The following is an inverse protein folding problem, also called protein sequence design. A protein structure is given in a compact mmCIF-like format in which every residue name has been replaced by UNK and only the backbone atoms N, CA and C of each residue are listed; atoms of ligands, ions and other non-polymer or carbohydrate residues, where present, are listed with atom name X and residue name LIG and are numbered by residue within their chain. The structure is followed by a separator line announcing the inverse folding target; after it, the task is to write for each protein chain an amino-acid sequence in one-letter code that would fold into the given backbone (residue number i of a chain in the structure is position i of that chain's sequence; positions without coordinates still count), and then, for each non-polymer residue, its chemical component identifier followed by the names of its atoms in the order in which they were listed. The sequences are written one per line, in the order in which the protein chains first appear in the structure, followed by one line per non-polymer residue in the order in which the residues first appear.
data_IF_116878059743
#
_entry.id   IF_116878059743
#
_cell.length_a   1.000
_cell.length_b   1.000
_cell.length_c   1.000
_cell.angle_alpha   90.00
_cell.angle_beta   90.00
_cell.angle_gamma   90.00
#
_symmetry.space_group_name_H-M   'P 1'
#
loop_
_entity.id
_entity.type
_entity.pdbx_description
1 polymer ?
#
# COMPACT_ATOMS: atom_id res chain seq x y z
N UNK A 1 -32.71 3.62 47.82
CA UNK A 1 -31.58 5.05 47.73
C UNK A 1 -32.40 6.22 48.21
N UNK A 2 -34.03 6.28 47.22
CA UNK A 2 -34.30 7.73 47.20
C UNK A 2 -35.58 7.67 48.43
N UNK A 3 -36.10 6.82 48.96
CA UNK A 3 -37.14 6.72 50.34
C UNK A 3 -35.92 7.40 51.47
N UNK A 4 -34.67 7.22 51.66
CA UNK A 4 -33.86 7.82 52.60
C UNK A 4 -33.74 9.22 52.41
N UNK A 5 -34.19 10.03 51.20
CA UNK A 5 -34.76 11.45 50.90
C UNK A 5 -35.97 11.96 51.24
N UNK A 6 -37.05 11.36 51.34
CA UNK A 6 -38.47 11.78 51.43
C UNK A 6 -39.25 12.30 50.63
N UNK A 7 -38.14 11.85 49.00
CA UNK A 7 -39.06 12.51 48.21
C UNK A 7 -40.06 11.04 47.07
N UNK A 8 -41.06 11.64 46.86
CA UNK A 8 -42.16 10.91 46.14
C UNK A 8 -42.12 10.84 44.70
N UNK A 9 -41.23 9.68 44.39
CA UNK A 9 -41.06 8.72 43.03
C UNK A 9 -42.57 9.10 42.00
N UNK A 10 -42.39 9.68 40.66
CA UNK A 10 -43.41 8.94 39.99
C UNK A 10 -42.50 8.45 38.44
N UNK A 11 -43.08 8.15 37.99
CA UNK A 11 -42.16 7.39 36.79
C UNK A 11 -43.13 7.35 35.69
N UNK A 12 -42.50 7.80 34.54
CA UNK A 12 -43.09 7.28 33.22
C UNK A 12 -42.34 6.54 32.32
N UNK A 13 -43.24 5.62 32.38
CA UNK A 13 -43.09 4.54 31.56
C UNK A 13 -43.14 4.52 29.99
N UNK A 14 -42.62 5.27 29.18
CA UNK A 14 -42.52 5.19 27.37
C UNK A 14 -42.41 3.94 26.74
N UNK A 15 -43.23 3.34 25.65
CA UNK A 15 -43.56 2.47 25.22
C UNK A 15 -44.13 2.81 23.95
N UNK A 16 -43.22 1.66 22.76
CA UNK A 16 -43.97 1.82 21.43
C UNK A 16 -43.91 0.56 20.66
N UNK A 17 -44.56 0.18 19.56
CA UNK A 17 -44.80 -0.91 19.11
C UNK A 17 -43.76 -1.14 18.37
N UNK A 18 -43.28 -2.89 18.69
CA UNK A 18 -42.71 -3.89 18.73
C UNK A 18 -41.92 -3.59 17.60
N UNK A 19 -42.34 -3.96 16.27
CA UNK A 19 -42.25 -3.75 15.29
C UNK A 19 -41.58 -2.48 14.83
N UNK A 20 -41.79 -1.17 14.82
CA UNK A 20 -41.46 0.02 15.05
C UNK A 20 -40.01 -0.33 15.65
N UNK A 21 -39.76 -0.64 16.60
CA UNK A 21 -38.57 -0.16 17.06
C UNK A 21 -37.64 -1.95 16.55
N UNK A 22 -37.76 -2.75 16.17
CA UNK A 22 -37.31 -3.66 14.81
C UNK A 22 -36.92 -2.92 13.71
N UNK A 23 -37.77 -1.99 13.14
CA UNK A 23 -37.21 -1.78 12.01
C UNK A 23 -36.14 -0.57 12.10
N UNK A 24 -36.20 0.44 13.55
CA UNK A 24 -35.45 1.35 13.50
C UNK A 24 -34.24 0.62 14.15
N UNK A 25 -34.17 -0.69 14.85
CA UNK A 25 -32.84 -1.13 15.17
C UNK A 25 -32.01 -2.17 14.17
N UNK A 26 -33.16 -2.28 12.73
CA UNK A 26 -32.50 -2.98 11.52
C UNK A 26 -31.88 -1.78 11.18
N UNK A 27 -32.76 -0.73 10.45
CA UNK A 27 -31.46 0.47 9.94
C UNK A 27 -30.43 0.82 10.58
N UNK A 28 -30.79 0.95 11.73
CA UNK A 28 -29.48 1.97 12.42
C UNK A 28 -28.36 1.08 13.14
N UNK A 29 -28.01 -0.21 13.42
CA UNK A 29 -27.49 -1.07 14.13
C UNK A 29 -27.86 -2.63 13.10
N UNK A 30 -28.57 -2.23 12.13
CA UNK A 30 -28.46 -3.77 11.66
C UNK A 30 -28.60 -5.32 12.44
N UNK A 31 -29.84 -4.85 13.16
CA UNK A 31 -29.55 -6.03 14.61
C UNK A 31 -30.42 -6.68 13.83
N UNK A 32 -31.07 -8.16 13.97
CA UNK A 32 -32.21 -8.52 12.97
C UNK A 32 -33.57 -8.73 14.24
N UNK A 33 -34.80 -8.79 13.70
CA UNK A 33 -36.02 -8.88 14.06
C UNK A 33 -35.99 -9.48 15.09
N UNK A 34 -35.41 -10.51 15.34
CA UNK A 34 -35.88 -11.85 16.26
C UNK A 34 -35.35 -11.77 17.70
N UNK A 35 -34.14 -11.25 17.49
CA UNK A 35 -33.18 -10.10 18.14
C UNK A 35 -33.60 -9.33 18.79
N UNK A 36 -34.09 -7.75 17.97
CA UNK A 36 -34.98 -6.85 18.32
C UNK A 36 -36.26 -6.74 19.45
N UNK A 37 -36.83 -7.93 18.99
CA UNK A 37 -38.01 -8.75 19.83
C UNK A 37 -37.69 -8.63 21.41
N UNK A 38 -36.29 -10.05 21.37
CA UNK A 38 -36.14 -10.49 22.52
C UNK A 38 -35.38 -9.15 23.36
N UNK A 39 -34.93 -8.08 22.91
CA UNK A 39 -34.19 -6.56 23.36
C UNK A 39 -35.85 -5.98 23.96
N UNK A 40 -36.68 -5.79 23.45
CA UNK A 40 -37.54 -4.89 23.95
C UNK A 40 -38.31 -5.81 24.81
N UNK A 41 -38.79 -7.32 25.17
CA UNK A 41 -39.12 -7.81 26.51
C UNK A 41 -38.13 -7.25 27.35
N UNK A 42 -36.83 -7.63 27.29
CA UNK A 42 -35.67 -7.26 28.21
C UNK A 42 -35.36 -5.60 28.81
N UNK A 43 -36.22 -4.74 27.59
CA UNK A 43 -36.45 -3.71 28.45
C UNK A 43 -37.67 -3.30 28.64
N UNK A 44 -38.93 -3.48 28.49
CA UNK A 44 -40.01 -3.53 28.96
C UNK A 44 -40.55 -4.52 29.95
N UNK A 45 -39.90 -5.72 30.31
CA UNK A 45 -40.70 -6.46 31.45
C UNK A 45 -39.93 -5.48 32.53
N UNK A 46 -38.64 -5.37 32.90
CA UNK A 46 -37.82 -4.99 33.99
C UNK A 46 -38.55 -3.47 34.55
N UNK A 47 -38.90 -2.69 33.68
CA UNK A 47 -39.40 -0.85 33.13
C UNK A 47 -40.56 -1.16 34.22
N UNK A 48 -41.33 -2.36 33.62
CA UNK A 48 -43.26 -2.25 34.33
C UNK A 48 -43.11 -3.44 35.70
N UNK A 49 -41.79 -4.36 36.01
CA UNK A 49 -41.71 -4.94 36.88
C UNK A 49 -41.34 -3.80 38.29
N UNK A 50 -40.31 -3.36 38.14
CA UNK A 50 -39.91 -2.47 39.20
C UNK A 50 -40.54 -1.10 39.56
N UNK A 51 -41.67 -0.68 38.81
CA UNK A 51 -42.18 0.27 38.99
C UNK A 51 -43.61 -0.19 39.05
N UNK A 52 -43.82 -1.27 39.06
CA UNK A 52 -45.71 -1.63 39.39
C UNK A 52 -46.34 -1.41 40.92
N UNK A 53 -45.28 -1.44 41.87
CA UNK A 53 -45.78 -0.52 43.56
C UNK A 53 -45.84 0.81 43.27
N UNK A 54 -45.23 1.30 42.24
CA UNK A 54 -45.31 2.89 42.31
C UNK A 54 -46.03 3.70 41.59
N UNK A 55 -46.16 5.32 41.99
CA UNK A 55 -46.94 5.53 40.87
C UNK A 55 -46.73 5.81 39.67
N UNK A 56 -47.48 5.28 38.51
CA UNK A 56 -46.78 5.14 37.03
C UNK A 56 -47.53 5.87 35.91
N UNK A 57 -47.37 6.16 34.81
CA UNK A 57 -48.23 6.47 33.73
C UNK A 57 -47.51 5.16 32.52
N UNK A 58 -47.99 4.95 31.69
CA UNK A 58 -48.04 3.86 30.87
C UNK A 58 -48.17 5.14 29.41
N UNK A 59 -47.26 5.39 28.80
CA UNK A 59 -47.17 6.50 27.76
C UNK A 59 -46.62 6.08 26.54
N UNK A 60 -47.68 6.02 25.48
CA UNK A 60 -48.21 5.12 24.26
C UNK A 60 -46.92 6.13 23.36
N UNK A 61 -45.82 6.33 22.73
CA UNK A 61 -45.25 6.93 22.01
C UNK A 61 -46.14 7.47 20.37
N UNK A 62 -46.80 6.43 20.23
CA UNK A 62 -47.15 6.66 18.70
C UNK A 62 -48.46 7.68 19.19
N UNK A 63 -49.27 7.11 19.90
CA UNK A 63 -49.82 8.31 20.63
C UNK A 63 -49.65 9.63 21.10
N UNK A 64 -48.85 9.69 21.98
CA UNK A 64 -47.89 11.17 22.17
C UNK A 64 -47.44 11.97 20.97
N UNK A 65 -47.34 11.17 19.21
CA UNK A 65 -46.82 11.63 18.25
C UNK A 65 -48.48 12.06 17.74
N UNK A 66 -49.32 11.39 17.84
CA UNK A 66 -50.48 12.05 17.41
C UNK A 66 -51.71 13.04 18.04
N UNK A 67 -51.44 12.70 19.55
CA UNK A 67 -52.17 13.57 20.14
C UNK A 67 -51.47 14.07 21.17
N UNK A 68 -50.58 14.65 21.27
CA UNK A 68 -49.63 15.59 22.27
C UNK A 68 -50.29 16.19 23.48
N UNK A 69 -50.88 16.63 23.28
CA UNK A 69 -52.09 17.77 24.24
C UNK A 69 -52.62 16.94 25.06
N UNK A 70 -53.32 15.75 24.48
CA UNK A 70 -54.13 14.98 25.59
C UNK A 70 -52.81 13.96 26.17
N UNK A 71 -52.19 13.53 25.61
CA UNK A 71 -51.07 12.79 26.54
C UNK A 71 -50.36 13.54 27.48
N UNK A 72 -49.59 14.78 27.38
CA UNK A 72 -49.78 15.40 28.01
C UNK A 72 -50.50 15.80 29.71
N UNK A 73 -51.71 16.23 28.99
CA UNK A 73 -52.88 16.44 30.44
C UNK A 73 -53.20 15.18 30.95
N UNK A 74 -53.29 13.93 30.01
CA UNK A 74 -53.18 12.98 31.11
C UNK A 74 -52.25 12.52 32.36
N UNK A 75 -51.11 12.55 31.54
CA UNK A 75 -50.22 12.87 32.89
C UNK A 75 -49.60 13.62 33.72
N UNK A 76 -49.92 14.84 32.78
CA UNK A 76 -50.10 15.86 34.29
C UNK A 76 -51.51 15.58 35.33
N UNK A 77 -52.63 15.12 34.81
CA UNK A 77 -53.81 15.16 35.72
C UNK A 77 -53.16 13.87 36.79
N UNK A 78 -52.65 12.86 36.28
CA UNK A 78 -52.20 11.53 37.13
C UNK A 78 -51.36 11.51 38.00
N UNK A 79 -50.48 12.86 38.08
CA UNK A 79 -49.24 13.35 38.76
C UNK A 79 -49.32 14.60 39.74
N UNK A 80 -50.68 15.07 38.91
CA UNK A 80 -51.31 16.57 39.68
C UNK A 80 -50.09 17.33 40.16
N UNK A 81 -49.19 17.49 38.42
CA UNK A 81 -48.56 18.58 38.01
C UNK A 81 -49.50 20.14 37.39
N UNK A 82 -48.60 20.99 37.52
CA UNK A 82 -49.33 22.01 36.96
C UNK A 82 -48.78 21.89 34.98
N UNK A 83 -49.86 22.53 34.61
CA UNK A 83 -49.32 22.11 32.97
C UNK A 83 -49.68 24.26 32.51
N UNK A 84 -48.17 24.27 32.27
CA UNK A 84 -47.78 25.97 31.25
C UNK A 84 -48.33 25.59 29.69
N UNK A 85 -49.57 26.28 29.24
CA UNK A 85 -50.30 26.28 28.41
C UNK A 85 -49.21 26.76 27.36
N UNK A 86 -48.60 27.37 27.49
CA UNK A 86 -47.77 28.17 26.61
C UNK A 86 -46.67 27.15 26.23
N UNK A 87 -46.21 26.50 27.03
CA UNK A 87 -44.75 25.33 27.32
C UNK A 87 -45.39 24.04 26.55
N UNK A 88 -46.31 23.72 26.77
CA UNK A 88 -47.03 22.87 26.04
C UNK A 88 -47.64 23.17 25.17
N UNK A 89 -48.01 24.60 24.18
CA UNK A 89 -48.25 24.89 22.54
C UNK A 89 -46.51 24.41 22.32
N UNK A 90 -45.57 25.00 23.23
CA UNK A 90 -44.50 24.81 22.79
C UNK A 90 -43.65 23.61 21.90
N UNK A 91 -43.92 22.80 22.84
CA UNK A 91 -43.57 21.53 22.90
C UNK A 91 -44.69 20.66 21.63
N UNK A 92 -45.63 21.28 21.61
CA UNK A 92 -46.57 20.42 20.73
C UNK A 92 -45.97 20.79 18.88
N UNK A 93 -45.04 22.28 19.08
CA UNK A 93 -45.09 23.05 17.43
C UNK A 93 -43.82 23.35 17.26
N UNK A 94 -42.89 23.06 18.07
CA UNK A 94 -41.75 23.44 18.07
C UNK A 94 -41.11 22.07 18.21
N UNK A 95 -40.95 21.37 18.99
CA UNK A 95 -40.10 20.26 19.70
C UNK A 95 -40.23 18.93 19.56
N UNK A 96 -42.00 18.85 18.83
CA UNK A 96 -42.05 17.04 18.48
C UNK A 96 -41.93 17.05 16.68
N UNK A 97 -40.96 16.79 15.87
CA UNK A 97 -40.72 16.47 14.72
C UNK A 97 -41.33 15.24 14.51
N UNK A 98 -42.23 15.10 13.61
CA UNK A 98 -43.40 14.50 13.27
C UNK A 98 -43.02 13.03 12.00
N UNK A 99 -41.91 13.80 11.64
CA UNK A 99 -40.49 13.23 10.85
C UNK A 99 -40.15 11.98 11.11
N UNK A 100 -39.68 12.14 12.58
CA UNK A 100 -39.16 10.67 13.65
C UNK A 100 -40.36 9.72 13.76
N UNK A 101 -41.57 9.56 13.46
CA UNK A 101 -42.04 8.65 13.18
C UNK A 101 -41.93 8.29 11.83
N UNK A 102 -40.80 7.14 11.78
CA UNK A 102 -40.73 6.50 10.57
C UNK A 102 -41.33 5.47 10.38
N UNK A 103 -42.20 4.54 11.33
CA UNK A 103 -43.05 3.54 10.66
C UNK A 103 -44.53 3.41 11.36
N UNK A 104 -45.65 3.58 10.85
CA UNK A 104 -46.68 3.55 11.69
C UNK A 104 -47.28 1.88 11.13
N UNK A 105 -47.69 0.96 12.88
CA UNK A 105 -47.73 -0.10 12.65
C UNK A 105 -49.15 -0.12 13.69
N UNK A 106 -50.15 -0.67 13.25
CA UNK A 106 -51.31 -0.63 13.88
C UNK A 106 -51.37 -2.15 14.95
N UNK A 107 -52.17 -1.97 15.60
CA UNK A 107 -52.10 -3.19 17.07
C UNK A 107 -52.27 -4.90 16.46
N UNK A 108 -52.65 -5.32 15.39
CA UNK A 108 -53.58 -6.40 14.43
C UNK A 108 -51.75 -6.41 13.59
N UNK A 109 -50.58 -5.94 13.39
CA UNK A 109 -49.83 -6.19 12.86
C UNK A 109 -48.75 -6.97 13.29
N UNK A 110 -48.65 -6.77 14.87
CA UNK A 110 -47.62 -7.24 15.32
C UNK A 110 -48.34 -9.12 15.38
N UNK A 111 -49.78 -9.02 15.47
CA UNK A 111 -50.11 -10.71 15.17
C UNK A 111 -49.61 -11.50 14.07
N UNK A 112 -49.07 -11.03 12.86
CA UNK A 112 -49.37 -11.48 11.86
C UNK A 112 -47.45 -11.44 11.77
N UNK A 113 -46.40 -10.96 12.75
CA UNK A 113 -45.33 -11.08 13.03
C UNK A 113 -44.75 -12.58 13.70
N UNK A 114 -44.22 -13.30 12.97
CA UNK A 114 -43.75 -14.93 13.25
C UNK A 114 -43.10 -15.01 13.98
N UNK A 115 -42.19 -13.95 14.06
CA UNK A 115 -40.76 -13.76 14.81
C UNK A 115 -40.96 -13.52 16.35
N UNK A 116 -42.22 -12.81 16.23
CA UNK A 116 -42.36 -12.34 17.62
C UNK A 116 -43.30 -13.34 18.77
N UNK A 117 -42.75 -13.48 19.33
CA UNK A 117 -43.56 -14.57 20.31
C UNK A 117 -44.71 -13.93 21.20
N UNK A 118 -45.43 -15.00 21.30
CA UNK A 118 -46.92 -14.72 21.53
C UNK A 118 -46.72 -13.66 23.08
N UNK A 119 -45.94 -14.04 24.38
CA UNK A 119 -45.83 -13.04 25.39
C UNK A 119 -45.87 -11.76 25.22
N UNK A 120 -45.18 -11.63 23.62
CA UNK A 120 -44.51 -10.08 23.95
C UNK A 120 -45.86 -9.80 23.04
N UNK A 121 -46.97 -10.36 22.49
CA UNK A 121 -47.74 -10.08 21.88
C UNK A 121 -48.86 -9.31 22.71
N UNK A 122 -49.22 -10.80 23.72
CA UNK A 122 -49.79 -10.78 24.77
C UNK A 122 -49.63 -9.46 26.19
N UNK A 123 -48.23 -9.14 26.49
CA UNK A 123 -48.06 -7.96 26.91
C UNK A 123 -48.40 -6.49 26.14
N UNK A 124 -47.59 -5.78 24.81
CA UNK A 124 -48.00 -5.22 24.06
C UNK A 124 -49.59 -4.49 23.77
N UNK A 125 -50.22 -5.46 23.99
CA UNK A 125 -51.84 -5.30 23.44
C UNK A 125 -52.35 -4.86 25.22
N UNK A 126 -51.50 -5.59 26.45
CA UNK A 126 -52.32 -4.90 27.50
C UNK A 126 -51.99 -3.41 27.73
N UNK A 127 -50.76 -3.53 27.41
CA UNK A 127 -49.61 -1.97 27.70
C UNK A 127 -50.79 -1.13 27.09
N UNK A 128 -51.20 -0.90 25.76
CA UNK A 128 -52.08 -0.31 25.11
C UNK A 128 -53.66 -0.19 25.79
N UNK A 129 -53.99 -0.79 26.38
CA UNK A 129 -54.85 -1.24 26.69
C UNK A 129 -55.02 -0.77 28.14
N UNK A 130 -54.24 -0.99 28.87
CA UNK A 130 -53.95 -0.11 30.16
C UNK A 130 -53.40 1.26 30.36
N UNK A 131 -52.44 2.05 29.12
CA UNK A 131 -52.65 3.27 28.61
C UNK A 131 -53.67 3.94 28.28
N UNK A 132 -54.41 3.44 27.33
CA UNK A 132 -55.88 3.84 27.05
C UNK A 132 -56.83 4.02 28.31
N UNK A 133 -57.03 3.51 29.03
CA UNK A 133 -57.79 3.39 30.04
C UNK A 133 -57.86 2.76 31.86
N UNK A 134 -56.77 3.46 32.12
CA UNK A 134 -56.73 2.09 33.68
C UNK A 134 -57.76 2.11 34.59
N UNK A 135 -58.53 1.01 34.20
CA UNK A 135 -59.08 0.16 35.10
C UNK A 135 -58.57 -1.09 36.02
N UNK A 136 -59.00 -1.29 37.31
CA UNK A 136 -58.71 -2.22 37.86
C UNK A 136 -58.81 -3.84 37.16
N UNK A 137 -59.41 -4.05 35.92
CA UNK A 137 -59.80 -5.55 34.88
C UNK A 137 -58.64 -5.27 34.24
N UNK A 138 -58.45 -3.87 33.44
CA UNK A 138 -56.76 -3.92 32.76
C UNK A 138 -55.49 -3.60 33.30
N UNK A 139 -55.11 -3.29 34.96
CA UNK A 139 -54.49 -3.58 35.33
C UNK A 139 -54.35 -4.94 35.65
N UNK A 140 -55.14 -5.58 36.58
CA UNK A 140 -55.03 -7.24 36.49
C UNK A 140 -54.08 -7.55 34.69
N UNK A 141 -54.97 -7.66 34.23
CA UNK A 141 -54.73 -8.38 33.02
C UNK A 141 -53.46 -7.68 32.34
N UNK A 142 -53.01 -6.83 32.85
CA UNK A 142 -51.05 -6.17 32.29
C UNK A 142 -50.01 -7.28 33.30
N UNK A 143 -50.94 -7.12 34.69
CA UNK A 143 -49.82 -7.83 35.82
C UNK A 143 -49.36 -9.42 34.93
N UNK A 144 -50.70 -9.85 34.92
CA UNK A 144 -50.75 -11.71 34.13
C UNK A 144 -50.15 -11.45 33.11
N UNK A 145 -49.77 -10.70 32.18
CA UNK A 145 -49.33 -10.40 30.95
C UNK A 145 -48.07 -10.22 30.80
N UNK A 146 -47.67 -9.51 31.60
CA UNK A 146 -46.24 -9.83 32.28
C UNK A 146 -45.43 -10.82 33.08
N UNK A 147 -45.96 -11.28 33.83
CA UNK A 147 -45.71 -12.95 34.49
C UNK A 147 -45.57 -13.75 33.57
N UNK A 148 -46.30 -13.44 32.06
CA UNK A 148 -46.27 -14.61 30.97
C UNK A 148 -44.70 -14.20 30.60
N UNK A 149 -44.49 -12.85 30.07
CA UNK A 149 -43.41 -12.39 29.24
C UNK A 149 -42.16 -12.65 30.16
N UNK A 150 -42.41 -12.47 31.62
CA UNK A 150 -40.84 -12.43 32.60
C UNK A 150 -40.45 -14.25 32.10
N UNK A 151 -41.84 -14.71 32.58
CA UNK A 151 -41.51 -16.17 32.80
C UNK A 151 -40.38 -16.77 31.33
N UNK A 152 -41.24 -16.10 30.24
CA UNK A 152 -40.57 -16.23 29.11
C UNK A 152 -39.11 -15.92 28.59
N UNK A 153 -38.48 -15.03 29.12
CA UNK A 153 -37.50 -14.07 29.28
C UNK A 153 -36.89 -14.98 29.88
N UNK A 154 -37.11 -15.48 31.21
CA UNK A 154 -36.00 -15.97 31.98
C UNK A 154 -36.27 -18.17 31.09
N UNK A 155 -36.94 -18.21 31.00
CA UNK A 155 -36.96 -19.90 30.68
C UNK A 155 -35.65 -19.40 29.16
N UNK A 156 -35.62 -18.32 28.26
CA UNK A 156 -34.68 -18.19 27.20
C UNK A 156 -33.33 -17.55 27.75
N UNK A 157 -33.33 -17.28 28.82
CA UNK A 157 -31.53 -17.05 29.53
C UNK A 157 -30.78 -17.55 28.69
N UNK A 158 -30.92 -19.00 28.88
CA UNK A 158 -29.65 -19.62 28.62
C UNK A 158 -29.53 -19.48 26.81
N UNK A 159 -30.34 -20.00 25.98
CA UNK A 159 -30.48 -19.98 24.82
C UNK A 159 -29.84 -17.96 24.35
N UNK A 160 -30.20 -16.96 25.19
CA UNK A 160 -29.69 -15.48 25.11
C UNK A 160 -28.35 -15.41 25.15
N UNK A 161 -28.07 -16.13 26.46
CA UNK A 161 -26.65 -16.23 26.56
C UNK A 161 -25.54 -17.18 25.91
N UNK A 162 -26.15 -18.39 25.10
CA UNK A 162 -25.19 -18.91 24.15
C UNK A 162 -25.38 -17.90 22.77
N UNK A 163 -26.38 -17.72 22.26
CA UNK A 163 -26.59 -16.82 21.57
C UNK A 163 -25.22 -15.50 21.25
N UNK A 164 -25.47 -14.72 22.50
CA UNK A 164 -24.31 -13.65 23.24
C UNK A 164 -22.86 -14.03 23.10
N UNK A 165 -22.82 -15.31 23.14
CA UNK A 165 -21.63 -16.08 23.04
C UNK A 165 -20.96 -16.39 21.61
N UNK A 166 -21.97 -17.19 20.47
CA UNK A 166 -21.60 -16.96 19.64
C UNK A 166 -21.46 -15.53 18.80
N UNK A 167 -22.37 -14.75 19.28
CA UNK A 167 -22.15 -13.32 18.24
C UNK A 167 -20.55 -12.98 18.44
N UNK A 168 -20.07 -12.86 19.97
CA UNK A 168 -18.97 -12.48 20.37
C UNK A 168 -17.75 -13.26 19.55
N UNK A 169 -18.03 -14.37 19.73
CA UNK A 169 -16.95 -15.17 18.75
C UNK A 169 -17.29 -15.29 16.50
N UNK A 170 -18.25 -15.07 16.77
CA UNK A 170 -18.37 -14.65 14.66
C UNK A 170 -18.15 -12.89 14.40
N UNK A 171 -18.08 -12.24 15.31
CA UNK A 171 -17.24 -11.10 15.69
C UNK A 171 -15.64 -10.82 15.51
N UNK A 172 -15.25 -12.03 16.74
CA UNK A 172 -13.48 -12.46 16.90
C UNK A 172 -13.01 -12.69 15.64
N UNK A 173 -14.17 -14.07 14.69
CA UNK A 173 -13.72 -14.80 13.48
C UNK A 173 -13.82 -13.44 12.31
N UNK A 174 -14.34 -12.88 12.30
CA UNK A 174 -14.65 -11.66 11.26
C UNK A 174 -13.30 -10.79 11.10
N UNK A 175 -12.95 -10.42 12.51
CA UNK A 175 -11.69 -10.03 12.66
C UNK A 175 -10.48 -10.55 11.77
N UNK A 176 -10.32 -11.75 12.64
CA UNK A 176 -9.48 -12.78 11.94
C UNK A 176 -8.89 -13.04 10.53
N UNK A 177 -10.07 -12.94 9.85
CA UNK A 177 -10.37 -13.22 8.71
C UNK A 177 -9.70 -12.06 7.71
N UNK A 178 -10.37 -10.65 8.57
CA UNK A 178 -9.85 -9.75 7.77
C UNK A 178 -8.40 -9.01 7.93
N UNK A 179 -8.02 -9.54 8.96
CA UNK A 179 -6.20 -9.34 9.20
C UNK A 179 -5.64 -10.32 8.25
N UNK A 180 -6.10 -11.82 8.22
CA UNK A 180 -5.79 -12.67 7.01
C UNK A 180 -5.43 -12.37 5.85
N UNK A 181 -7.02 -11.95 5.37
CA UNK A 181 -7.05 -11.78 3.68
C UNK A 181 -6.20 -10.05 3.46
N UNK A 182 -6.07 -9.26 4.81
CA UNK A 182 -4.86 -8.10 4.31
C UNK A 182 -3.49 -8.84 4.10
N UNK A 183 -3.39 -9.84 5.04
CA UNK A 183 -1.78 -10.24 4.70
C UNK A 183 -1.73 -11.23 3.17
N UNK A 184 -3.04 -12.02 3.34
CA UNK A 184 -2.54 -12.96 1.78
C UNK A 184 -2.42 -11.52 0.86
N UNK A 185 -3.29 -10.32 0.57
CA UNK A 185 -3.28 -9.26 -0.41
C UNK A 185 -1.86 -8.43 -0.13
N UNK A 186 -1.37 -8.45 1.36
CA UNK A 186 0.08 -7.73 1.20
C UNK A 186 1.34 -8.91 0.66
N UNK A 187 1.05 -10.12 1.11
CA UNK A 187 1.67 -11.03 0.35
C UNK A 187 2.05 -11.47 -1.38
N UNK A 188 0.72 -11.43 -2.02
CA UNK A 188 0.76 -11.60 -3.34
C UNK A 188 1.49 -10.14 -3.82
N UNK A 189 0.80 -8.76 -3.31
CA UNK A 189 1.97 -7.80 -3.75
C UNK A 189 3.35 -8.01 -3.64
N UNK A 190 3.86 -8.46 -2.74
CA UNK A 190 5.38 -8.59 -2.45
C UNK A 190 5.96 -9.87 -3.45
N UNK A 191 5.02 -10.88 -3.66
CA UNK A 191 5.84 -11.74 -5.05
C UNK A 191 5.83 -11.41 -5.67
N UNK A 192 4.70 -10.45 -6.44
CA UNK A 192 4.92 -9.41 -7.64
C UNK A 192 5.74 -8.31 -8.03
N UNK A 193 6.18 -8.20 -6.62
CA UNK A 193 7.16 -6.95 -6.64
C UNK A 193 8.78 -7.54 -6.82
N UNK A 194 8.81 -8.62 -6.58
CA UNK A 194 9.46 -9.82 -6.57
C UNK A 194 9.86 -10.10 -7.96
N UNK A 195 9.35 -10.90 -8.07
CA UNK A 195 9.15 -11.09 -9.87
C UNK A 195 9.92 -9.77 -10.95
N UNK A 196 8.68 -8.76 -10.71
CA UNK A 196 9.32 -7.66 -11.33
C UNK A 196 10.80 -7.11 -10.89
N UNK A 197 10.99 -7.49 -9.73
CA UNK A 197 12.78 -7.07 -9.17
C UNK A 197 13.46 -8.21 -10.23
N UNK A 198 13.70 -8.99 -9.93
CA UNK A 198 14.05 -10.30 -10.60
C UNK A 198 14.38 -9.99 -12.19
N UNK A 199 12.75 -10.09 -13.29
CA UNK A 199 12.90 -9.44 -14.46
C UNK A 199 13.68 -8.24 -14.86
N UNK A 200 13.78 -7.44 -13.84
CA UNK A 200 14.60 -5.87 -14.32
C UNK A 200 16.22 -6.18 -14.25
N UNK A 201 16.36 -7.25 -13.07
CA UNK A 201 18.06 -7.52 -12.72
C UNK A 201 18.75 -8.48 -13.47
N UNK A 202 17.44 -9.49 -14.22
CA UNK A 202 17.93 -9.91 -15.51
C UNK A 202 17.98 -9.01 -16.63
N UNK A 203 17.71 -8.34 -16.84
CA UNK A 203 17.66 -7.66 -18.10
C UNK A 203 18.64 -6.73 -17.81
N UNK A 204 19.21 -6.05 -16.42
CA UNK A 204 20.27 -5.23 -16.08
C UNK A 204 21.85 -6.36 -16.27
N UNK A 205 21.50 -7.20 -16.33
CA UNK A 205 22.45 -8.99 -16.26
C UNK A 205 23.06 -8.84 -17.74
N UNK A 206 21.97 -8.87 -18.54
CA UNK A 206 21.85 -9.23 -20.15
C UNK A 206 22.78 -7.76 -20.68
N UNK A 207 22.43 -6.55 -20.54
CA UNK A 207 22.71 -5.46 -20.98
C UNK A 207 24.19 -5.48 -20.36
N UNK A 208 24.80 -5.63 -19.46
CA UNK A 208 26.42 -5.82 -18.67
C UNK A 208 26.95 -7.13 -19.41
N UNK A 209 26.63 -8.20 -19.72
CA UNK A 209 27.58 -8.96 -20.19
C UNK A 209 27.40 -8.61 -21.95
N UNK A 210 26.10 -7.33 -22.36
CA UNK A 210 26.58 -7.46 -23.77
C UNK A 210 27.63 -6.28 -23.89
N UNK A 211 27.49 -5.16 -22.79
CA UNK A 211 28.32 -4.41 -22.78
C UNK A 211 29.98 -5.06 -22.51
N UNK A 212 30.11 -5.82 -21.90
CA UNK A 212 31.19 -6.76 -21.42
C UNK A 212 32.12 -7.10 -22.63
N UNK A 213 31.15 -7.87 -23.36
CA UNK A 213 31.36 -8.21 -24.84
C UNK A 213 32.13 -7.42 -26.28
N UNK A 214 30.98 -6.17 -26.11
CA UNK A 214 31.94 -4.98 -26.96
C UNK A 214 32.91 -4.63 -26.57
N UNK A 215 33.37 -4.59 -25.36
CA UNK A 215 34.74 -4.17 -24.52
C UNK A 215 35.36 -4.73 -24.98
N UNK A 216 35.27 -5.91 -25.05
CA UNK A 216 36.17 -7.07 -25.38
C UNK A 216 36.59 -7.26 -26.88
N UNK A 217 35.65 -7.12 -27.81
CA UNK A 217 35.52 -7.34 -28.90
C UNK A 217 36.64 -6.20 -29.71
N UNK A 218 36.11 -4.42 -28.77
CA UNK A 218 37.04 -3.59 -28.96
C UNK A 218 38.76 -3.72 -28.71
N UNK A 219 38.98 -4.19 -27.57
CA UNK A 219 40.00 -4.22 -27.33
C UNK A 219 40.67 -6.01 -28.21
N UNK A 220 40.06 -6.54 -28.20
CA UNK A 220 40.38 -7.70 -29.30
C UNK A 220 40.92 -7.40 -30.76
N UNK A 221 40.18 -6.14 -31.40
CA UNK A 221 40.77 -5.33 -32.62
C UNK A 221 41.58 -4.46 -32.24
N UNK A 222 41.56 -3.97 -31.45
CA UNK A 222 42.72 -2.86 -31.27
C UNK A 222 44.25 -3.19 -30.59
N UNK A 223 44.21 -4.18 -29.85
CA UNK A 223 45.40 -5.77 -29.71
C UNK A 223 46.15 -6.41 -31.22
N UNK A 224 45.33 -6.38 -32.06
CA UNK A 224 45.85 -7.34 -33.65
C UNK A 224 46.11 -5.84 -33.92
N UNK A 225 45.32 -4.84 -34.23
CA UNK A 225 46.06 -3.72 -34.97
C UNK A 225 47.17 -3.16 -34.44
N UNK A 226 47.42 -3.22 -33.32
CA UNK A 226 49.04 -2.70 -32.70
C UNK A 226 49.88 -4.10 -32.94
N UNK A 227 49.43 -5.58 -32.80
CA UNK A 227 50.66 -6.52 -33.22
C UNK A 227 50.55 -6.28 -34.35
N UNK A 228 49.81 -5.91 -35.42
CA UNK A 228 50.34 -5.97 -37.27
C UNK A 228 50.98 -4.71 -37.22
N UNK A 229 51.17 -3.88 -36.59
CA UNK A 229 51.59 -2.19 -36.40
C UNK A 229 53.20 -2.54 -35.97
N UNK A 230 53.15 -3.17 -35.37
CA UNK A 230 54.62 -3.52 -34.42
C UNK A 230 55.25 -4.70 -35.59
N UNK A 231 54.88 -5.66 -35.93
CA UNK A 231 55.11 -6.41 -37.37
C UNK A 231 55.74 -6.16 -38.31
N UNK A 232 54.92 -4.67 -38.45
CA UNK A 232 55.24 -4.01 -40.35
C UNK A 232 55.95 -2.99 -39.79
N UNK A 233 56.62 -2.21 -38.53
CA UNK A 233 57.85 -1.53 -37.87
C UNK A 233 59.01 -2.66 -37.78
N UNK A 234 58.98 -3.56 -37.67
CA UNK A 234 59.95 -5.05 -37.11
C UNK A 234 60.37 -5.24 -38.97
N UNK A 235 59.55 -5.30 -39.66
CA UNK A 235 59.99 -5.73 -41.22
C UNK A 235 60.95 -4.87 -41.52
N UNK A 236 60.11 -3.46 -41.55
CA UNK A 236 60.93 -1.90 -41.78
C UNK A 236 62.41 -2.04 -41.15
N UNK A 237 62.88 -2.17 -39.94
CA UNK A 237 63.56 -2.16 -39.03
C UNK A 237 64.80 -3.20 -39.72
N UNK A 238 64.48 -4.51 -40.07
CA UNK A 238 64.99 -5.71 -41.04
C UNK A 238 65.48 -5.02 -42.40
N UNK A 239 64.80 -4.35 -42.80
CA UNK A 239 64.82 -3.61 -44.29
C UNK A 239 65.94 -2.71 -44.37
N UNK A 240 66.05 -1.52 -43.78
CA UNK A 240 66.79 -0.97 -42.95
C UNK A 240 68.25 -1.51 -42.48
N UNK A 241 67.89 -2.84 -41.33
CA UNK A 241 69.45 -3.37 -41.38
C UNK A 241 70.17 -3.87 -42.65
N UNK A 242 68.97 -4.94 -43.48
CA UNK A 242 69.64 -5.14 -44.54
C UNK A 242 70.65 -4.24 -45.58
N UNK A 243 69.99 -2.85 -45.56
CA UNK A 243 70.80 -1.92 -45.87
C UNK A 243 71.84 -1.18 -45.73
N UNK A 244 71.71 -1.07 -44.45
CA UNK A 244 72.92 -0.89 -43.75
C UNK A 244 74.60 -1.36 -43.85
N UNK A 245 73.96 -2.81 -43.64
CA UNK A 245 74.99 -3.78 -44.04
C UNK A 245 75.38 -3.82 -45.82
N UNK A 246 74.64 -4.18 -46.31
CA UNK A 246 74.70 -3.76 -47.93
C UNK A 246 75.62 -2.70 -47.81
N UNK A 247 75.54 -1.38 -48.08
CA UNK A 247 76.03 0.03 -48.34
C UNK A 247 77.32 -0.26 -47.24
N UNK A 248 77.73 -0.96 -45.76
CA UNK A 248 78.42 -0.76 -45.29
C UNK A 248 79.41 -1.71 -45.73
N UNK A 249 79.12 -2.69 -46.43
CA UNK A 249 79.95 -3.76 -47.51
C UNK A 249 80.51 -3.06 -48.84
N UNK A 250 79.52 -2.27 -49.55
CA UNK A 250 79.88 -0.90 -50.59
C UNK A 250 81.14 -0.05 -50.42
N UNK A 251 80.20 0.51 -49.40
CA UNK A 251 82.10 1.87 -48.18
C UNK A 251 82.92 0.51 -48.62
N UNK A 252 83.05 -0.44 -47.60
CA UNK A 252 84.66 -0.86 -47.63
C UNK A 252 85.14 -1.66 -48.99
N UNK A 253 84.70 -1.58 -49.86
CA UNK A 253 85.05 -2.08 -51.17
C UNK A 253 85.36 -1.14 -51.97
N UNK A 254 84.88 0.07 -51.70
CA UNK A 254 85.41 1.18 -51.91
C UNK A 254 86.41 2.36 -51.43
N UNK A 255 86.65 2.07 -50.05
CA UNK A 255 87.90 1.99 -49.09
C UNK A 255 89.15 0.83 -50.02
N UNK A 256 88.90 -0.31 -49.81
CA UNK A 256 89.68 -1.03 -50.41
C UNK A 256 89.99 -0.67 -52.28
N UNK A 257 89.32 -0.47 -52.61
CA UNK A 257 89.58 0.18 -53.87
C UNK A 257 90.64 1.97 -54.12
N UNK A 258 90.14 2.56 -53.06
CA UNK A 258 91.14 4.02 -52.90
C UNK A 258 92.00 3.41 -52.32
N UNK A 259 92.29 2.66 -51.95
CA UNK A 259 93.77 1.93 -51.08
C UNK A 259 94.58 1.13 -52.17
N UNK A 260 94.27 0.55 -52.89
CA UNK A 260 94.52 -0.01 -54.39
C UNK A 260 94.91 0.92 -55.07
N UNK A 261 94.41 2.19 -55.43
CA UNK A 261 94.69 3.34 -56.60
C UNK A 261 95.93 4.30 -55.76
N UNK A 262 95.51 4.69 -54.46
CA UNK A 262 96.80 5.27 -54.06
C UNK A 262 97.73 4.36 -53.82
N UNK A 263 98.10 3.21 -53.59
CA UNK A 263 99.07 2.06 -53.85
C UNK A 263 99.96 2.12 -55.35
N UNK A 264 98.74 1.70 -56.29
CA UNK A 264 99.59 2.25 -57.74
C UNK A 264 99.85 3.78 -57.59
N UNK A 265 99.71 5.00 -57.52
CA UNK A 265 99.97 6.08 -57.60
C UNK A 265 101.18 6.03 -57.16
N UNK A 266 101.86 5.54 -56.00
CA UNK A 266 102.56 5.61 -55.14
C UNK A 266 103.68 4.76 -55.90
N UNK A 267 103.36 3.62 -56.05
CA UNK A 267 104.14 2.85 -57.17
C UNK A 267 104.70 3.57 -58.40
N UNK A 268 103.37 3.99 -59.00
CA UNK A 268 104.03 4.94 -60.34
C UNK A 268 104.58 6.32 -59.91
N UNK A 269 104.72 7.20 -58.92
CA UNK A 269 105.55 8.03 -58.11
C UNK A 269 106.85 7.42 -58.12
N UNK A 270 106.92 6.55 -57.19
CA UNK A 270 108.00 5.71 -57.15
C UNK A 270 109.09 5.57 -58.52
N UNK A 271 108.46 4.86 -59.35
CA UNK A 271 108.60 4.42 -60.53
C UNK A 271 109.32 5.76 -61.36
N UNK A 272 108.60 6.59 -61.31
CA UNK A 272 108.60 8.19 -62.20
C UNK A 272 109.97 8.72 -61.40
N UNK A 273 109.95 8.77 -59.64
CA UNK A 273 111.11 8.92 -59.45
C UNK A 273 112.28 8.21 -59.49
N UNK A 274 112.38 7.01 -59.44
CA UNK A 274 113.32 6.02 -59.66
C UNK A 274 113.96 6.23 -61.33
N UNK A 275 113.24 6.87 -62.13
CA UNK A 275 113.15 7.16 -63.63
C UNK A 275 113.70 8.53 -63.28
N UNK A 276 113.52 9.39 -62.69
CA UNK A 276 114.28 11.17 -62.17
C UNK A 276 115.81 10.56 -62.30
N UNK A 277 115.48 9.68 -61.48
CA UNK A 277 116.71 9.62 -60.04
C UNK A 277 118.00 8.68 -60.61
N UNK A 278 117.50 8.16 -62.06
CA UNK A 278 118.65 6.92 -62.77
C UNK A 278 119.65 7.83 -63.47
N UNK A 279 120.73 7.24 -64.27
CA UNK A 279 121.97 7.90 -64.67
C UNK A 279 121.79 8.41 -65.50
N UNK A 280 120.66 7.93 -66.83
CA UNK A 280 120.59 8.31 -68.05
C UNK A 280 119.68 9.50 -67.83
N UNK A 281 118.32 10.11 -66.90
CA UNK A 281 117.85 10.94 -66.72
C UNK A 281 119.10 12.07 -66.38
N UNK A 282 120.01 11.75 -65.34
CA UNK A 282 120.66 12.90 -64.78
C UNK A 282 121.95 12.68 -65.53
N UNK A 283 122.50 12.08 -66.92
CA UNK A 283 123.09 12.36 -67.96
C UNK A 283 122.30 13.56 -68.81
N UNK A 284 121.07 13.26 -69.10
CA UNK A 284 120.41 14.60 -69.58
C UNK A 284 120.09 15.49 -69.46
N UNK A 285 120.31 15.98 -67.96
CA UNK A 285 119.60 17.09 -67.47
C UNK A 285 120.34 18.91 -68.01
N UNK A 286 121.46 18.86 -68.44
CA UNK A 286 122.29 19.95 -69.20
C UNK A 286 121.12 20.56 -70.43
N UNK A 287 121.20 19.11 -71.14
CA UNK A 287 120.39 19.74 -72.67
C UNK A 287 118.57 19.92 -72.39
N UNK A 288 117.87 19.46 -70.85
CA UNK A 288 116.79 20.17 -70.46
C UNK A 288 116.70 21.75 -70.05
N UNK A 289 117.82 22.08 -69.42
CA UNK A 289 118.05 23.23 -69.18
C UNK A 289 118.13 24.05 -70.35
N UNK A 290 118.95 23.67 -71.70
CA UNK A 290 119.06 24.75 -72.50
C UNK A 290 117.70 24.33 -72.97
N UNK A 291 117.09 23.59 -73.32
CA UNK A 291 115.16 23.48 -73.88
C UNK A 291 114.43 24.51 -72.89
N UNK A 292 114.46 24.64 -71.55
CA UNK A 292 113.59 25.42 -70.67
C UNK A 292 114.09 26.84 -71.12
N UNK A 293 115.42 27.01 -71.52
CA UNK A 293 115.95 29.19 -71.63
C UNK A 293 115.78 28.80 -72.80
N UNK A 294 114.70 28.01 -73.74
CA UNK A 294 114.17 28.31 -75.22
C UNK A 294 112.34 28.53 -75.32
N UNK A 295 111.96 28.18 -74.35
CA UNK A 295 110.35 28.40 -74.02
C UNK A 295 110.13 29.46 -73.23
N UNK A 296 109.89 30.65 -73.75
CA UNK A 296 108.76 31.56 -73.19
C UNK A 296 107.66 30.90 -73.36
#
# INVERSE_FOLDING_TARGET
MFDRFGASMRYVVPFRHPLSVADSLASRNKIPRGKSHMLWLAHVVPALRFTEAQPRVLLDYDRLMEAPGAELRKLAQTFALPVDPAKAQIFEQDFLEQGLRHSAYGIDDLEQDDAAPAPMKTLFSAMVAAARTPTPVRRAALTEALDIAERFLLSSEALLTYGWDLELDIRKLHVALDIEHKQSVAFEQAVLNAANREAQLHAELEQANARSAAVAETHAREIAARDAAMQRSQATIREYETRLTTCGSELASREDQIAQLNSQVTARDAEISSFVNSTSWRVTAPLRFARRCFRR
#
